data_IF_959936032159
#
_entry.id   IF_959936032159
#
_cell.length_a   1.000
_cell.length_b   1.000
_cell.length_c   1.000
_cell.angle_alpha   90.00
_cell.angle_beta   90.00
_cell.angle_gamma   90.00
#
_symmetry.space_group_name_H-M   'P 1'
#
loop_
_entity.id
_entity.type
_entity.pdbx_description
1 polymer ?
#
# COMPACT_ATOMS: atom_id res chain seq x y z
N UNK A 1 3.40 10.40 3.69
CA UNK A 1 3.78 11.94 3.55
C UNK A 1 4.72 12.14 4.71
N UNK A 2 5.54 13.48 4.56
CA UNK A 2 6.31 14.29 5.35
C UNK A 2 6.23 15.41 4.84
N UNK A 3 6.47 16.23 5.99
CA UNK A 3 6.39 18.15 6.03
C UNK A 3 7.18 18.45 7.00
N UNK A 4 8.55 18.95 6.44
CA UNK A 4 9.45 19.80 7.28
C UNK A 4 9.34 21.03 6.95
N UNK A 5 10.00 21.79 7.64
CA UNK A 5 11.06 22.96 7.29
C UNK A 5 10.52 23.41 5.92
N UNK A 6 11.13 23.34 4.99
CA UNK A 6 11.44 23.24 3.73
C UNK A 6 10.48 23.01 2.69
N UNK A 7 9.82 21.67 3.01
CA UNK A 7 8.67 21.22 2.61
C UNK A 7 7.46 22.29 2.71
N UNK A 8 7.17 22.94 4.00
CA UNK A 8 6.65 23.83 4.09
C UNK A 8 6.77 25.13 3.78
N UNK A 9 7.76 25.96 3.54
CA UNK A 9 8.13 26.94 2.94
C UNK A 9 7.98 26.82 1.41
N UNK A 10 8.43 25.74 0.92
CA UNK A 10 7.40 25.43 -0.70
C UNK A 10 6.31 25.74 -0.79
N UNK A 11 5.99 25.18 -0.31
CA UNK A 11 4.24 24.43 -0.36
C UNK A 11 3.79 26.21 -0.26
N UNK A 12 4.05 26.83 0.37
CA UNK A 12 3.98 28.26 1.30
C UNK A 12 4.12 29.33 -0.65
N UNK A 13 5.40 29.35 -1.26
CA UNK A 13 5.83 29.73 -2.16
C UNK A 13 5.04 29.22 -3.18
N UNK A 14 4.38 27.64 -3.71
CA UNK A 14 3.82 27.46 -4.62
C UNK A 14 2.25 28.47 -4.40
N UNK A 15 2.21 28.46 -3.06
CA UNK A 15 0.45 28.67 -3.16
C UNK A 15 0.73 29.93 -3.21
N UNK A 16 1.51 30.99 -2.63
CA UNK A 16 2.04 32.40 -3.33
C UNK A 16 1.75 32.73 -4.96
N UNK A 17 2.67 31.88 -5.57
CA UNK A 17 2.37 31.75 -7.07
C UNK A 17 0.73 31.79 -7.54
N UNK A 18 0.49 30.56 -7.26
CA UNK A 18 -1.12 30.10 -7.68
C UNK A 18 -1.82 31.80 -7.09
N UNK A 19 -1.70 31.98 -6.16
CA UNK A 19 -2.81 33.58 -5.80
C UNK A 19 -2.59 34.63 -7.10
N UNK A 20 -1.09 34.68 -6.94
CA UNK A 20 -0.68 35.68 -7.97
C UNK A 20 -1.33 35.22 -9.54
N UNK A 21 -2.18 34.56 -9.56
CA UNK A 21 -2.42 34.40 -10.57
C UNK A 21 -1.66 33.34 -12.15
N UNK A 22 -0.52 32.73 -11.41
CA UNK A 22 0.63 31.92 -12.07
C UNK A 22 -0.02 30.51 -12.63
N UNK A 23 -0.33 30.08 -13.59
CA UNK A 23 -0.61 28.75 -13.99
C UNK A 23 0.19 27.53 -13.46
N UNK A 24 1.46 27.49 -13.21
CA UNK A 24 2.38 26.52 -12.66
C UNK A 24 3.71 27.39 -11.85
N UNK A 25 4.28 26.84 -10.81
CA UNK A 25 5.21 27.18 -10.32
C UNK A 25 6.30 26.16 -10.63
N UNK A 26 7.09 27.83 -10.96
CA UNK A 26 8.73 27.11 -11.82
C UNK A 26 9.91 27.27 -10.77
N UNK A 27 10.58 25.81 -10.94
CA UNK A 27 11.64 25.88 -10.00
C UNK A 27 12.73 25.96 -10.88
N UNK A 28 13.47 27.57 -10.28
CA UNK A 28 14.37 28.10 -11.29
C UNK A 28 15.98 27.42 -10.73
N UNK A 29 16.46 26.85 -11.24
CA UNK A 29 17.83 26.03 -10.79
C UNK A 29 19.15 27.20 -10.27
N UNK A 30 19.16 28.44 -11.43
CA UNK A 30 20.21 29.66 -10.99
C UNK A 30 19.87 30.34 -9.99
N UNK A 31 18.68 30.54 -9.67
CA UNK A 31 18.40 31.30 -8.20
C UNK A 31 17.92 30.75 -6.93
N UNK A 32 17.57 29.01 -6.70
CA UNK A 32 17.32 28.11 -6.11
C UNK A 32 17.88 27.83 -5.21
N UNK A 33 18.44 27.10 -4.60
CA UNK A 33 19.43 26.00 -3.67
C UNK A 33 19.02 25.05 -4.41
N UNK A 34 19.85 24.14 -4.57
CA UNK A 34 19.74 22.80 -5.11
C UNK A 34 18.74 21.69 -4.73
N UNK A 35 18.92 22.04 -3.31
CA UNK A 35 17.68 21.39 -2.34
C UNK A 35 16.00 21.15 -2.57
N UNK A 36 16.15 22.04 -3.35
CA UNK A 36 14.80 22.72 -3.70
C UNK A 36 14.09 21.84 -4.11
N UNK A 37 14.60 21.21 -5.76
CA UNK A 37 14.38 20.36 -6.37
C UNK A 37 14.37 19.15 -5.57
N UNK A 38 14.78 18.60 -4.94
CA UNK A 38 14.60 17.21 -4.51
C UNK A 38 13.21 17.36 -3.11
N UNK A 39 13.08 18.94 -2.62
CA UNK A 39 12.09 18.97 -1.70
C UNK A 39 10.75 18.43 -2.33
N UNK A 40 10.84 19.31 -4.02
CA UNK A 40 9.62 19.29 -4.37
C UNK A 40 9.54 18.34 -5.38
N UNK A 41 9.92 17.09 -5.38
CA UNK A 41 9.73 15.47 -5.90
C UNK A 41 10.05 14.77 -4.93
N UNK A 42 9.98 15.53 -3.40
CA UNK A 42 8.90 14.59 -2.06
C UNK A 42 8.05 15.08 -1.97
N UNK A 43 7.90 16.22 -2.29
CA UNK A 43 6.34 16.68 -2.80
C UNK A 43 5.69 16.21 -3.80
N UNK A 44 5.89 16.24 -4.55
CA UNK A 44 5.23 15.33 -6.27
C UNK A 44 4.82 13.57 -5.41
N UNK A 45 6.07 12.85 -4.84
CA UNK A 45 5.69 11.62 -4.14
C UNK A 45 4.84 11.26 -3.55
N UNK A 46 4.77 12.57 -2.35
CA UNK A 46 3.39 12.52 -1.62
C UNK A 46 2.45 12.94 -1.80
N UNK A 47 2.32 13.24 -3.60
CA UNK A 47 0.69 13.74 -3.77
C UNK A 47 0.44 14.70 -4.17
N UNK A 48 1.59 15.71 -3.41
CA UNK A 48 0.79 16.60 -2.93
C UNK A 48 1.12 17.93 -4.08
N UNK A 49 2.19 17.95 -4.47
CA UNK A 49 2.53 18.48 -6.15
C UNK A 49 2.30 17.51 -6.98
N UNK A 50 2.13 17.87 -8.68
CA UNK A 50 2.44 17.43 -9.86
C UNK A 50 3.69 18.47 -10.72
N UNK A 51 4.44 17.29 -11.54
CA UNK A 51 5.55 17.86 -12.39
C UNK A 51 4.41 17.91 -13.93
N UNK A 52 4.09 19.47 -14.04
CA UNK A 52 3.20 19.15 -15.47
C UNK A 52 3.91 19.49 -16.33
N UNK A 53 5.39 20.11 -15.94
CA UNK A 53 6.68 20.52 -17.59
C UNK A 53 7.40 20.08 -17.14
N UNK A 54 8.76 20.01 -17.30
CA UNK A 54 10.10 19.96 -16.80
C UNK A 54 9.90 21.31 -16.15
N UNK A 55 10.32 20.86 -14.67
CA UNK A 55 11.39 22.39 -13.66
C UNK A 55 9.76 22.84 -13.02
N UNK A 56 8.39 22.48 -13.60
CA UNK A 56 7.03 23.21 -13.56
C UNK A 56 6.11 22.43 -12.36
N UNK A 57 5.45 22.74 -11.79
CA UNK A 57 4.75 22.42 -10.94
C UNK A 57 3.40 23.13 -10.40
N UNK A 58 2.29 21.88 -10.61
CA UNK A 58 0.79 22.48 -9.62
C UNK A 58 0.62 21.68 -8.63
N UNK A 59 -0.04 22.28 -7.62
CA UNK A 59 -0.91 21.76 -6.30
C UNK A 59 -1.82 20.63 -7.02
N UNK A 60 -1.69 19.51 -6.40
CA UNK A 60 -2.76 18.36 -6.48
C UNK A 60 -3.89 18.85 -5.75
N UNK A 61 -5.29 18.83 -5.56
CA UNK A 61 -6.37 18.78 -4.99
C UNK A 61 -6.01 19.12 -3.56
N UNK A 62 -5.16 17.61 -2.91
CA UNK A 62 -4.85 17.29 -1.74
C UNK A 62 -3.59 18.76 -1.53
N UNK A 63 -2.69 18.96 -2.36
CA UNK A 63 -1.84 19.96 -2.01
C UNK A 63 -2.16 21.31 -1.74
N UNK A 64 -3.30 21.23 -2.66
CA UNK A 64 -4.03 22.72 -2.36
C UNK A 64 -4.76 23.15 -1.21
N UNK A 65 -5.52 22.01 -0.80
CA UNK A 65 -5.90 21.68 0.35
C UNK A 65 -4.89 21.99 2.11
N UNK A 66 -3.53 21.34 1.64
CA UNK A 66 -2.75 21.47 2.81
C UNK A 66 -2.28 22.54 2.57
N UNK A 67 -2.02 23.59 1.36
CA UNK A 67 -1.37 25.04 1.32
C UNK A 67 -2.92 25.68 2.06
N UNK A 68 -3.55 25.67 1.76
CA UNK A 68 -4.85 26.59 2.46
C UNK A 68 -5.03 26.30 4.12
N UNK A 69 -4.95 24.89 4.30
CA UNK A 69 -4.97 24.79 5.58
C UNK A 69 -3.86 25.45 6.65
N UNK A 70 -2.57 24.94 6.09
CA UNK A 70 -1.12 25.69 6.60
C UNK A 70 -1.30 27.20 6.49
N UNK A 71 -1.79 27.73 5.52
CA UNK A 71 -1.68 29.21 5.42
C UNK A 71 -2.88 29.62 6.47
N UNK A 72 -3.73 29.01 6.43
CA UNK A 72 -4.67 29.61 7.66
C UNK A 72 -4.17 29.05 9.10
N UNK A 73 -3.92 28.35 9.55
CA UNK A 73 -3.17 27.98 10.86
C UNK A 73 -2.03 28.67 11.46
N UNK A 74 -1.24 29.67 10.19
CA UNK A 74 -0.45 30.37 10.54
C UNK A 74 -0.72 31.90 10.87
N UNK A 75 -1.97 31.90 9.69
CA UNK A 75 -2.51 33.48 10.02
C UNK A 75 -3.80 33.31 11.48
N UNK A 76 -3.95 32.51 11.69
CA UNK A 76 -4.99 32.23 13.01
C UNK A 76 -4.16 31.88 14.07
N UNK A 77 -2.60 32.62 14.21
CA UNK A 77 -1.47 32.24 15.06
C UNK A 77 -1.74 30.53 15.59
N UNK A 78 -1.87 29.24 15.19
CA UNK A 78 -2.05 28.54 15.85
C UNK A 78 -0.58 27.99 15.31
N UNK A 79 0.01 27.98 14.41
CA UNK A 79 1.35 27.59 14.25
C UNK A 79 2.10 29.12 13.97
N UNK A 80 3.24 28.73 14.30
CA UNK A 80 4.49 29.85 13.54
C UNK A 80 4.51 29.54 12.45
N UNK A 81 4.81 30.57 11.24
CA UNK A 81 5.41 30.42 10.30
C UNK A 81 6.92 29.86 10.38
N UNK A 82 6.59 28.78 8.93
CA UNK A 82 8.08 28.07 8.39
C UNK A 82 9.17 28.37 9.07
N UNK A 83 9.68 29.76 8.50
CA UNK A 83 10.81 30.33 8.56
C UNK A 83 11.22 30.12 10.15
N UNK A 84 10.48 30.61 10.93
CA UNK A 84 10.77 29.84 12.70
C UNK A 84 11.17 28.92 12.89
N UNK A 85 10.65 27.58 12.30
CA UNK A 85 10.67 26.47 13.02
C UNK A 85 11.96 25.73 12.69
N UNK A 86 12.60 25.29 13.36
CA UNK A 86 13.72 24.99 13.78
C UNK A 86 13.68 23.87 12.33
N UNK A 87 15.43 23.30 12.02
CA UNK A 87 15.45 22.79 10.83
C UNK A 87 14.91 21.20 10.70
N UNK A 88 15.51 20.51 11.86
CA UNK A 88 14.53 19.15 12.17
C UNK A 88 13.50 18.83 12.68
N UNK A 89 12.18 20.12 12.61
CA UNK A 89 11.13 19.89 13.00
C UNK A 89 10.36 19.55 11.80
N UNK A 90 9.62 18.55 12.63
CA UNK A 90 8.71 17.45 11.17
C UNK A 90 7.06 18.23 11.84
N UNK A 91 6.62 18.98 11.22
CA UNK A 91 5.18 19.26 11.15
C UNK A 91 4.82 18.24 10.74
N UNK A 92 4.43 17.26 9.61
CA UNK A 92 4.27 16.10 9.34
C UNK A 92 5.16 14.88 9.27
N UNK A 93 4.67 13.81 9.82
CA UNK A 93 5.39 12.69 9.28
C UNK A 93 4.82 11.11 9.76
N UNK A 94 5.18 10.80 9.22
CA UNK A 94 4.55 9.29 9.41
C UNK A 94 4.27 8.80 10.98
N UNK A 95 5.27 8.84 12.34
CA UNK A 95 4.85 9.06 13.35
C UNK A 95 4.09 9.83 13.89
N UNK A 96 3.80 11.14 13.14
CA UNK A 96 2.71 12.23 13.64
C UNK A 96 0.99 11.89 13.08
N UNK A 97 1.34 11.40 12.06
CA UNK A 97 -0.16 10.57 11.23
C UNK A 97 -0.76 9.23 12.12
N UNK A 98 0.42 8.87 12.53
CA UNK A 98 0.25 7.53 13.72
C UNK A 98 -0.79 7.68 14.63
N UNK A 99 -0.48 8.85 15.27
CA UNK A 99 -0.40 9.48 16.22
C UNK A 99 -1.85 10.58 16.16
N UNK A 100 -2.19 10.92 15.19
CA UNK A 100 -3.65 11.74 15.08
C UNK A 100 -4.62 10.61 14.36
N UNK A 101 -3.93 9.47 14.02
CA UNK A 101 -4.68 8.44 13.26
C UNK A 101 -5.45 7.42 14.76
N UNK A 102 -4.29 7.23 16.16
CA UNK A 102 -4.87 6.83 16.81
C UNK A 102 -5.54 7.35 18.00
N UNK A 103 -5.44 8.99 18.18
CA UNK A 103 -6.34 9.70 18.59
C UNK A 103 -7.53 10.12 18.17
N UNK A 104 -7.87 9.81 16.47
CA UNK A 104 -9.39 9.65 16.24
C UNK A 104 -10.10 8.34 16.56
N UNK A 105 -9.33 7.17 16.34
CA UNK A 105 -10.24 6.44 17.09
C UNK A 105 -10.67 5.99 18.87
N UNK A 106 -9.59 7.23 19.26
CA UNK A 106 -9.88 7.32 20.56
C UNK A 106 -10.76 8.51 20.86
N UNK A 107 -12.00 8.48 19.69
CA UNK A 107 -12.79 9.50 20.03
C UNK A 107 -12.01 11.21 19.95
N UNK A 108 -11.16 11.28 19.17
CA UNK A 108 -9.77 12.71 19.49
C UNK A 108 -9.30 12.81 20.46
N UNK A 109 -9.07 11.81 22.22
CA UNK A 109 -8.66 12.29 23.23
C UNK A 109 -7.13 11.83 23.22
N UNK A 110 -6.20 12.03 23.62
CA UNK A 110 -4.85 12.30 23.67
C UNK A 110 -4.20 12.33 24.75
N UNK A 111 -2.89 11.70 25.45
CA UNK A 111 -2.29 12.01 26.34
C UNK A 111 -1.32 11.61 26.51
N UNK A 112 -0.37 12.17 27.93
CA UNK A 112 1.05 11.68 28.16
C UNK A 112 2.00 12.62 26.68
N UNK A 113 2.77 11.98 26.40
CA UNK A 113 4.12 12.38 25.48
C UNK A 113 3.12 12.39 24.21
N UNK A 114 2.27 11.77 23.49
CA UNK A 114 1.31 12.05 22.27
C UNK A 114 0.83 13.42 22.81
N UNK A 115 0.24 13.86 23.54
CA UNK A 115 -0.72 15.35 23.80
C UNK A 115 0.43 16.42 23.60
N UNK A 116 1.61 16.14 23.89
CA UNK A 116 2.35 16.78 23.86
C UNK A 116 2.98 17.06 22.39
N UNK A 117 3.55 15.86 22.05
CA UNK A 117 3.85 16.11 20.81
C UNK A 117 2.91 16.73 19.49
N UNK A 118 1.79 16.75 19.90
CA UNK A 118 0.45 16.86 18.90
C UNK A 118 0.36 18.28 19.11
N UNK A 119 0.17 18.99 20.54
CA UNK A 119 -0.12 20.46 20.78
C UNK A 119 1.12 21.14 20.51
N UNK A 120 2.37 20.69 20.27
CA UNK A 120 3.66 21.34 19.73
C UNK A 120 2.92 21.72 17.98
N UNK A 121 2.43 20.82 17.78
CA UNK A 121 2.27 21.12 15.57
C UNK A 121 0.84 21.64 15.83
N UNK A 122 0.27 22.23 17.15
CA UNK A 122 -0.94 22.37 16.71
C UNK A 122 -2.50 21.49 16.51
N UNK A 123 -2.08 20.20 16.57
CA UNK A 123 -2.53 18.97 15.90
C UNK A 123 -3.50 18.82 17.29
N UNK A 124 -3.54 19.28 18.64
CA UNK A 124 -4.41 18.83 20.05
C UNK A 124 -4.29 20.19 21.01
N UNK A 125 -5.11 20.33 21.36
CA UNK A 125 -5.32 21.37 22.39
C UNK A 125 -6.26 20.34 24.08
N UNK A 126 -5.21 21.16 25.10
CA UNK A 126 -5.90 20.16 26.45
C UNK A 126 -6.68 18.77 26.21
N UNK A 127 -5.91 17.87 25.65
CA UNK A 127 -5.81 16.22 25.60
C UNK A 127 -6.69 16.15 24.75
N UNK A 128 -7.44 16.83 23.31
CA UNK A 128 -7.99 16.86 22.41
C UNK A 128 -7.72 17.66 21.17
N UNK A 129 -7.86 16.47 19.82
CA UNK A 129 -7.43 16.73 18.65
C UNK A 129 -8.30 18.20 18.25
N UNK A 130 -7.24 18.83 17.44
CA UNK A 130 -8.04 20.29 17.15
C UNK A 130 -8.82 19.86 15.52
N UNK A 131 -9.72 20.98 14.88
CA UNK A 131 -9.98 20.46 13.85
C UNK A 131 -8.55 19.97 12.60
N UNK A 132 -7.47 20.82 12.85
CA UNK A 132 -6.24 21.08 12.04
C UNK A 132 -5.87 19.80 12.09
N UNK A 133 -6.02 18.62 12.82
CA UNK A 133 -5.78 17.42 13.03
C UNK A 133 -6.47 16.55 11.80
N UNK A 134 -7.94 16.71 11.90
CA UNK A 134 -9.17 16.05 11.05
C UNK A 134 -8.69 16.68 9.94
N UNK A 135 -8.77 17.51 9.32
CA UNK A 135 -7.77 17.84 7.87
C UNK A 135 -6.82 17.33 7.59
N UNK A 136 -6.11 17.31 8.41
CA UNK A 136 -4.90 16.87 8.07
C UNK A 136 -4.72 15.54 7.93
N UNK A 137 -5.26 14.33 8.51
CA UNK A 137 -5.83 13.13 8.67
C UNK A 137 -6.48 12.74 7.43
N UNK A 138 -7.78 13.67 6.64
CA UNK A 138 -8.11 13.44 5.71
C UNK A 138 -7.50 13.88 4.65
N UNK A 139 -6.35 15.19 4.12
CA UNK A 139 -5.88 15.54 3.52
C UNK A 139 -4.85 13.79 3.33
N UNK A 140 -3.67 12.95 4.41
CA UNK A 140 -3.57 12.13 4.48
C UNK A 140 -4.31 11.11 3.43
N UNK A 141 -5.58 11.05 3.64
CA UNK A 141 -6.44 9.72 3.29
C UNK A 141 -6.48 9.75 1.54
N UNK A 142 -6.51 11.17 1.22
CA UNK A 142 -7.12 11.21 -0.14
C UNK A 142 -5.83 12.00 -1.05
N UNK A 143 -4.37 12.00 -0.33
CA UNK A 143 -3.58 12.05 -0.95
C UNK A 143 -3.20 10.90 -1.90
N UNK A 144 -2.46 10.80 -2.84
CA UNK A 144 -2.46 9.32 -3.77
C UNK A 144 -0.83 9.26 -3.79
N UNK A 145 0.12 8.96 -2.96
CA UNK A 145 1.32 9.05 -3.37
C UNK A 145 1.85 8.87 -4.22
N UNK A 146 3.15 9.39 -5.22
CA UNK A 146 3.20 8.12 -6.56
C UNK A 146 4.50 7.88 -6.27
N UNK A 147 4.46 5.88 -6.59
CA UNK A 147 5.49 5.54 -6.46
C UNK A 147 6.57 5.37 -7.46
N UNK A 148 7.24 5.82 -7.25
CA UNK A 148 9.27 6.15 -7.84
C UNK A 148 9.98 5.53 -7.29
N UNK A 149 10.75 4.43 -7.50
CA UNK A 149 12.24 4.18 -7.52
C UNK A 149 12.80 4.14 -8.09
N UNK A 150 13.91 5.27 -7.91
CA UNK A 150 14.98 5.30 -8.86
C UNK A 150 15.96 4.16 -8.31
N UNK A 151 17.17 3.92 -9.55
CA UNK A 151 18.60 3.18 -9.32
C UNK A 151 19.17 3.34 -7.82
N UNK A 152 18.91 4.53 -7.68
CA UNK A 152 19.54 5.19 -6.21
C UNK A 152 19.11 4.62 -5.53
N UNK A 153 17.77 4.86 -5.50
CA UNK A 153 17.16 4.62 -4.11
C UNK A 153 16.83 2.90 -4.21
N UNK A 154 16.87 2.54 -5.05
CA UNK A 154 17.42 0.91 -5.22
C UNK A 154 18.08 0.36 -4.28
N UNK A 155 19.19 0.87 -4.91
CA UNK A 155 20.50 0.58 -3.80
C UNK A 155 20.53 1.06 -2.48
N UNK A 156 19.89 2.40 -2.36
CA UNK A 156 19.59 2.48 -0.53
C UNK A 156 18.52 1.50 -0.24
N UNK A 157 17.56 1.16 -0.45
CA UNK A 157 17.00 0.32 -0.01
C UNK A 157 17.58 -1.02 0.32
N UNK A 158 18.14 -1.56 -0.99
CA UNK A 158 19.08 -2.80 -0.72
C UNK A 158 20.10 -2.93 0.37
N UNK A 159 20.62 -1.64 0.69
CA UNK A 159 21.53 -1.76 1.88
C UNK A 159 21.14 -1.89 3.63
N UNK A 160 19.61 -0.78 3.33
CA UNK A 160 18.82 -0.90 4.59
C UNK A 160 18.43 -2.04 5.05
N UNK A 161 19.03 -2.57 6.39
CA UNK A 161 18.50 -3.81 7.30
C UNK A 161 16.90 -4.29 7.16
N UNK A 162 17.18 -5.06 7.81
CA UNK A 162 15.45 -5.93 7.91
C UNK A 162 15.34 -5.23 8.98
N UNK A 163 13.98 -4.49 9.30
CA UNK A 163 13.22 -3.63 10.38
C UNK A 163 12.47 -4.55 10.55
N UNK A 164 11.68 -4.41 11.93
CA UNK A 164 11.59 -3.10 12.82
C UNK A 164 13.16 -2.80 13.15
N UNK A 165 13.84 -2.14 13.19
CA UNK A 165 14.86 -1.30 13.78
C UNK A 165 15.29 -0.13 14.23
N UNK A 166 16.18 0.23 14.69
CA UNK A 166 16.82 1.41 15.09
C UNK A 166 16.84 2.60 14.12
N UNK A 167 16.29 3.57 14.11
CA UNK A 167 16.79 4.71 13.22
C UNK A 167 18.49 5.04 13.13
N UNK A 168 19.32 4.69 13.88
CA UNK A 168 20.75 5.27 13.92
C UNK A 168 21.40 3.89 12.90
N UNK A 169 21.00 2.98 12.45
CA UNK A 169 21.43 2.07 11.40
C UNK A 169 21.24 2.37 10.48
N UNK A 170 20.63 3.25 10.02
CA UNK A 170 19.91 3.12 8.35
C UNK A 170 21.11 3.65 7.67
N UNK A 171 21.49 3.45 6.60
CA UNK A 171 22.53 3.99 5.81
C UNK A 171 22.17 5.44 5.92
N UNK A 172 23.34 6.08 5.35
CA UNK A 172 23.36 7.76 5.32
C UNK A 172 22.68 8.00 3.95
N UNK A 173 21.79 9.19 4.26
CA UNK A 173 20.74 9.55 3.32
C UNK A 173 19.69 10.26 3.72
N UNK A 174 19.65 11.16 4.34
CA UNK A 174 18.36 11.76 4.79
C UNK A 174 17.18 11.72 3.59
N UNK A 175 17.92 12.93 2.13
CA UNK A 175 16.76 12.75 0.73
C UNK A 175 15.90 11.29 0.83
N UNK A 176 17.04 10.14 0.65
CA UNK A 176 16.60 8.96 0.38
C UNK A 176 15.22 8.71 1.62
N UNK A 177 15.70 8.36 2.72
CA UNK A 177 14.54 8.58 3.94
C UNK A 177 13.28 9.23 3.87
N UNK A 178 13.22 10.49 3.09
CA UNK A 178 12.10 11.46 2.95
C UNK A 178 11.74 10.84 1.72
N UNK A 179 12.29 10.37 0.66
CA UNK A 179 11.65 10.06 -0.49
C UNK A 179 11.08 8.92 -0.75
N UNK A 180 11.22 7.72 0.73
CA UNK A 180 11.31 6.50 1.23
C UNK A 180 9.87 7.27 1.66
N UNK A 181 9.70 7.81 2.82
CA UNK A 181 8.52 8.37 3.70
C UNK A 181 7.18 9.06 2.76
N UNK A 182 7.63 10.02 1.99
CA UNK A 182 6.77 10.73 0.98
C UNK A 182 5.55 9.51 0.32
N UNK A 183 6.46 8.40 -0.01
CA UNK A 183 5.92 7.48 -0.84
C UNK A 183 5.19 6.70 0.19
N UNK A 184 5.22 7.17 0.93
CA UNK A 184 4.74 5.93 2.06
C UNK A 184 4.96 4.13 2.40
N UNK A 185 6.65 4.12 1.56
CA UNK A 185 7.31 2.83 1.50
C UNK A 185 7.92 1.99 2.89
N UNK A 186 7.86 3.14 3.79
CA UNK A 186 8.54 3.80 5.29
C UNK A 186 7.80 4.39 6.55
N UNK A 187 7.76 3.76 7.62
CA UNK A 187 7.37 4.86 8.87
C UNK A 187 7.65 4.37 9.57
N UNK A 188 7.72 5.40 11.05
CA UNK A 188 8.52 5.75 11.84
C UNK A 188 7.73 5.61 13.01
N UNK A 189 8.27 4.96 14.86
CA UNK A 189 7.93 4.90 15.57
C UNK A 189 7.31 6.05 16.17
N UNK A 190 6.10 6.03 17.19
CA UNK A 190 5.79 7.49 17.84
C UNK A 190 5.87 7.18 19.09
N UNK A 191 6.00 8.53 19.70
CA UNK A 191 6.09 9.86 19.32
C UNK A 191 7.78 10.01 18.53
N UNK A 192 8.94 9.85 18.77
CA UNK A 192 10.35 9.67 18.81
C UNK A 192 10.96 9.23 17.60
N UNK A 193 9.97 8.96 16.86
CA UNK A 193 11.10 8.33 14.87
C UNK A 193 12.33 7.43 15.61
N UNK A 194 12.42 6.66 16.45
CA UNK A 194 13.68 6.27 16.69
C UNK A 194 13.88 4.60 16.74
N UNK A 195 12.75 4.20 15.87
CA UNK A 195 12.36 3.06 15.27
C UNK A 195 11.92 3.04 13.95
N UNK A 196 12.04 2.12 12.86
CA UNK A 196 11.93 2.51 11.64
C UNK A 196 11.41 1.03 10.77
N UNK A 197 10.14 0.80 10.34
CA UNK A 197 9.94 -0.06 9.40
C UNK A 197 9.35 0.31 8.10
N UNK A 198 9.69 -1.23 7.06
CA UNK A 198 9.27 -0.79 5.80
C UNK A 198 7.43 -1.29 6.10
N UNK A 199 6.82 -0.39 5.28
CA UNK A 199 5.53 -0.35 5.22
C UNK A 199 5.19 -2.11 4.14
N UNK A 200 4.17 -2.71 4.13
CA UNK A 200 3.43 -3.61 3.35
C UNK A 200 3.94 -3.38 2.00
N UNK A 201 3.52 -2.25 1.54
CA UNK A 201 4.54 -2.02 -0.22
C UNK A 201 5.73 -1.83 0.01
N UNK A 202 6.36 -1.10 0.88
CA UNK A 202 7.77 -1.08 0.76
C UNK A 202 8.85 -2.09 0.89
N UNK A 203 7.95 -3.26 1.73
CA UNK A 203 8.65 -4.23 1.97
C UNK A 203 8.20 -5.29 0.43
N UNK A 204 7.28 -5.08 -0.07
CA UNK A 204 7.14 -6.02 -1.43
C UNK A 204 8.33 -5.50 -2.53
N UNK A 205 8.38 -3.90 -2.65
CA UNK A 205 9.18 -3.11 -3.25
C UNK A 205 10.70 -4.20 -3.10
N UNK A 206 11.26 -3.99 -1.39
CA UNK A 206 12.22 -4.06 -1.32
C UNK A 206 12.43 -5.78 -1.56
N UNK A 207 11.39 -6.50 -1.33
CA UNK A 207 11.73 -7.76 -2.22
C UNK A 207 12.08 -8.16 -3.02
N UNK A 208 11.38 -7.51 -4.38
CA UNK A 208 11.55 -7.05 -5.73
C UNK A 208 12.81 -6.54 -6.28
N UNK A 209 13.33 -5.48 -5.58
CA UNK A 209 14.36 -4.78 -5.75
C UNK A 209 15.92 -5.79 -5.79
N UNK A 210 15.92 -6.86 -4.25
CA UNK A 210 16.42 -7.91 -4.10
C UNK A 210 16.51 -9.17 -5.02
N UNK A 211 15.48 -9.23 -5.39
CA UNK A 211 15.53 -10.76 -6.31
C UNK A 211 15.34 -10.45 -7.63
N UNK A 212 15.02 -8.73 -8.43
CA UNK A 212 15.69 -8.20 -10.00
C UNK A 212 16.80 -7.86 -10.10
N UNK A 213 16.75 -7.42 -10.92
CA UNK A 213 18.02 -6.67 -11.47
C UNK A 213 17.79 -4.87 -11.21
N UNK A 214 18.03 -4.37 -10.58
CA UNK A 214 17.90 -2.62 -10.74
C UNK A 214 19.03 -2.33 -12.31
N UNK A 215 19.05 -2.60 -13.39
CA UNK A 215 20.08 -2.02 -14.20
C UNK A 215 19.92 -0.62 -15.04
N UNK A 216 18.43 -0.36 -14.92
CA UNK A 216 18.00 1.24 -15.39
C UNK A 216 17.47 1.87 -14.41
N UNK A 217 17.32 3.06 -15.05
CA UNK A 217 17.76 4.46 -14.18
C UNK A 217 16.26 4.45 -13.22
N UNK A 218 15.30 3.89 -13.52
CA UNK A 218 14.05 3.41 -12.79
C UNK A 218 13.59 2.34 -12.95
N UNK A 219 13.84 1.41 -11.55
CA UNK A 219 13.58 0.35 -10.89
C UNK A 219 12.18 -0.23 -11.17
N UNK A 220 10.96 0.96 -10.22
CA UNK A 220 9.69 0.64 -9.90
C UNK A 220 9.46 1.59 -10.27
N UNK A 221 8.07 1.91 -10.69
CA UNK A 221 7.03 3.01 -11.32
C UNK A 221 5.68 2.47 -11.02
N UNK A 222 4.50 3.88 -11.21
CA UNK A 222 3.52 2.95 -11.27
C UNK A 222 3.07 2.27 -12.46
N UNK A 223 3.36 2.52 -13.45
CA UNK A 223 3.46 2.15 -14.99
C UNK A 223 4.14 0.66 -14.68
N UNK A 224 5.49 0.39 -14.52
CA UNK A 224 5.77 -0.68 -14.19
C UNK A 224 4.63 -1.64 -13.18
N UNK A 225 4.45 -1.10 -12.30
CA UNK A 225 3.03 -2.00 -11.27
C UNK A 225 2.01 -2.26 -12.24
N UNK A 226 1.47 -1.85 -12.81
CA UNK A 226 0.17 -1.46 -13.87
C UNK A 226 0.85 -2.35 -14.78
N UNK A 227 1.50 -1.97 -15.17
CA UNK A 227 2.25 -3.62 -16.76
C UNK A 227 2.46 -5.36 -15.90
N UNK A 228 3.06 -5.04 -14.88
CA UNK A 228 3.15 -6.49 -14.18
C UNK A 228 1.86 -6.74 -13.36
N UNK A 229 0.58 -6.15 -13.35
CA UNK A 229 -0.74 -6.51 -13.07
C UNK A 229 -1.35 -6.95 -14.63
N UNK A 230 -0.65 -6.49 -15.85
CA UNK A 230 -1.58 -6.60 -16.76
C UNK A 230 -0.85 -8.38 -17.24
N UNK A 231 0.66 -8.14 -17.14
CA UNK A 231 1.24 -9.62 -17.43
C UNK A 231 0.63 -10.50 -16.81
N UNK A 232 0.07 -10.54 -15.84
CA UNK A 232 -0.94 -11.42 -15.63
C UNK A 232 -2.40 -12.11 -15.84
N UNK A 233 -3.03 -10.50 -16.38
CA UNK A 233 -4.29 -10.56 -16.71
C UNK A 233 -4.51 -10.70 -17.91
N UNK A 234 -3.98 -9.84 -18.23
CA UNK A 234 -3.98 -9.47 -19.37
C UNK A 234 -2.56 -8.86 -20.57
N UNK A 235 -2.03 -10.81 -21.06
CA UNK A 235 -1.03 -10.32 -21.46
C UNK A 235 -0.72 -9.41 -22.96
N UNK A 236 -1.76 -9.15 -23.55
CA UNK A 236 -2.01 -8.70 -25.15
C UNK A 236 -1.81 -7.47 -24.77
N UNK A 237 -2.09 -6.57 -23.91
CA UNK A 237 -2.16 -5.47 -23.60
C UNK A 237 -0.53 -4.70 -22.67
N UNK A 238 0.39 -5.72 -22.89
CA UNK A 238 1.43 -5.16 -22.53
C UNK A 238 2.97 -4.71 -23.43
N UNK A 239 2.98 -3.65 -24.18
CA UNK A 239 3.80 -3.16 -25.26
C UNK A 239 5.09 -3.95 -25.55
N UNK A 240 5.58 -4.40 -26.20
CA UNK A 240 6.79 -4.98 -27.10
C UNK A 240 8.23 -4.26 -25.75
N UNK A 241 7.69 -2.86 -25.64
CA UNK A 241 8.96 -2.14 -24.91
C UNK A 241 8.98 -2.48 -23.55
N UNK A 242 7.79 -2.60 -22.97
CA UNK A 242 7.72 -2.62 -21.50
C UNK A 242 7.71 -3.65 -20.83
N UNK A 243 7.51 -4.76 -22.17
CA UNK A 243 8.13 -6.30 -21.89
C UNK A 243 9.55 -6.39 -22.19
N UNK A 244 10.07 -5.91 -22.90
CA UNK A 244 11.81 -5.82 -22.93
C UNK A 244 12.45 -5.12 -21.52
N UNK A 245 12.30 -3.91 -21.23
CA UNK A 245 12.00 -3.26 -19.79
C UNK A 245 11.69 -4.65 -18.75
N UNK A 246 10.69 -4.65 -18.53
CA UNK A 246 10.12 -6.16 -17.06
C UNK A 246 11.69 -7.47 -17.52
N UNK A 247 11.91 -7.29 -18.78
CA UNK A 247 12.92 -8.98 -18.96
C UNK A 247 14.19 -8.10 -18.24
N UNK A 248 14.46 -7.00 -18.39
CA UNK A 248 15.92 -6.23 -18.45
C UNK A 248 15.87 -6.25 -17.05
N UNK A 249 14.76 -5.97 -15.98
CA UNK A 249 14.43 -5.77 -14.76
C UNK A 249 14.71 -7.07 -13.93
N UNK A 250 14.31 -8.03 -14.79
CA UNK A 250 14.46 -9.43 -14.41
C UNK A 250 13.12 -9.68 -13.64
N UNK A 251 11.78 -9.41 -13.97
CA UNK A 251 10.58 -9.26 -13.36
C UNK A 251 9.74 -10.69 -14.08
N UNK A 252 10.06 -10.19 -15.43
CA UNK A 252 9.59 -11.42 -16.55
C UNK A 252 10.11 -12.24 -17.21
N UNK A 253 10.39 -13.41 -17.44
CA UNK A 253 11.38 -14.56 -17.86
C UNK A 253 10.89 -14.35 -19.59
N UNK A 254 11.73 -15.26 -20.22
CA UNK A 254 11.70 -14.87 -21.65
C UNK A 254 9.90 -15.54 -22.48
N UNK A 255 9.74 -16.41 -21.56
CA UNK A 255 8.40 -17.10 -21.25
C UNK A 255 7.23 -16.01 -21.16
N UNK A 256 7.49 -14.88 -20.90
CA UNK A 256 6.30 -13.87 -20.46
C UNK A 256 5.58 -13.76 -19.44
N UNK A 257 6.17 -15.05 -18.75
CA UNK A 257 5.62 -15.25 -17.18
C UNK A 257 6.71 -14.34 -15.93
N UNK A 258 5.72 -13.71 -14.35
CA UNK A 258 6.52 -13.74 -13.48
C UNK A 258 7.45 -14.15 -13.00
N UNK A 259 8.65 -13.60 -12.82
CA UNK A 259 9.51 -14.07 -12.33
C UNK A 259 9.47 -13.84 -10.48
N UNK A 260 10.35 -14.58 -9.79
CA UNK A 260 10.22 -14.05 -8.32
C UNK A 260 10.32 -12.66 -7.65
N UNK A 261 10.63 -11.83 -8.75
CA UNK A 261 10.98 -10.54 -8.14
C UNK A 261 9.71 -9.70 -8.78
N UNK A 262 8.90 -10.06 -10.00
CA UNK A 262 7.61 -9.58 -10.86
C UNK A 262 6.14 -9.97 -9.74
N UNK A 263 6.61 -11.37 -9.07
CA UNK A 263 6.00 -11.43 -8.49
C UNK A 263 5.72 -10.64 -6.94
N UNK A 264 6.82 -10.56 -6.65
CA UNK A 264 6.99 -9.46 -5.56
C UNK A 264 5.96 -8.04 -6.06
N UNK A 265 6.31 -7.83 -7.23
CA UNK A 265 5.42 -6.22 -7.11
C UNK A 265 4.05 -6.63 -7.62
N UNK A 266 3.76 -8.02 -8.17
CA UNK A 266 2.37 -8.12 -8.46
C UNK A 266 1.87 -7.92 -6.83
N UNK A 267 2.20 -8.31 -5.92
CA UNK A 267 1.67 -8.19 -4.05
C UNK A 267 1.83 -6.48 -4.04
N UNK A 268 2.65 -5.92 -4.30
CA UNK A 268 3.06 -4.45 -4.36
C UNK A 268 1.98 -3.74 -4.83
N UNK A 269 1.52 -4.03 -6.30
CA UNK A 269 0.63 -3.55 -7.09
C UNK A 269 -0.69 -3.86 -6.70
N UNK A 270 -1.23 -4.97 -5.98
CA UNK A 270 -2.25 -4.83 -4.78
C UNK A 270 -2.51 -4.24 -3.88
N UNK A 271 -1.21 -3.84 -3.09
CA UNK A 271 -1.14 -3.00 -1.79
C UNK A 271 -1.53 -1.76 -2.45
N UNK A 272 -0.72 -1.63 -3.08
CA UNK A 272 -0.51 0.31 -3.82
C UNK A 272 -1.70 0.85 -4.64
N UNK A 273 -2.73 -0.22 -5.32
CA UNK A 273 -4.13 0.20 -6.08
C UNK A 273 -5.56 -0.37 -5.00
N UNK A 274 -5.05 -1.05 -4.27
CA UNK A 274 -6.41 -2.38 -3.67
C UNK A 274 -6.47 -1.52 -1.98
N UNK A 275 -5.43 -1.54 -1.75
CA UNK A 275 -4.57 -0.76 -0.10
C UNK A 275 -4.05 -2.47 0.50
N UNK A 276 -3.68 -1.79 1.85
CA UNK A 276 -2.92 -3.17 2.22
C UNK A 276 -4.28 -4.04 2.72
N UNK A 277 -3.30 -5.35 2.69
CA UNK A 277 -4.56 -6.49 2.70
C UNK A 277 -4.77 -6.19 4.71
N UNK A 278 -6.01 -5.56 5.00
CA UNK A 278 -6.34 -5.33 6.62
C UNK A 278 -6.48 -6.77 7.41
N UNK A 279 -6.34 -7.58 6.64
CA UNK A 279 -7.18 -9.18 7.67
C UNK A 279 -6.27 -9.55 6.43
N UNK A 280 -5.27 -10.41 7.05
CA UNK A 280 -4.65 -11.89 6.90
C UNK A 280 -5.95 -13.21 7.70
N UNK A 281 -6.61 -13.06 7.14
CA UNK A 281 -7.39 -14.03 7.69
C UNK A 281 -6.61 -15.43 7.82
N UNK A 282 -7.22 -15.31 9.22
CA UNK A 282 -5.91 -16.82 10.30
C UNK A 282 -6.95 -17.50 9.77
N UNK A 283 -6.87 -18.27 8.75
CA UNK A 283 -8.37 -19.36 7.99
C UNK A 283 -7.62 -20.74 8.52
N UNK A 284 -8.70 -20.92 9.46
CA UNK A 284 -8.15 -22.60 9.88
C UNK A 284 -9.23 -23.13 8.99
N UNK A 285 -9.05 -24.08 8.06
CA UNK A 285 -9.34 -24.90 7.30
C UNK A 285 -9.42 -26.44 7.68
N UNK A 286 -10.72 -26.76 8.01
CA UNK A 286 -10.54 -28.38 8.05
C UNK A 286 -11.25 -29.20 6.20
N UNK A 287 -10.83 -30.40 6.67
CA UNK A 287 -10.51 -31.28 5.62
C UNK A 287 -12.35 -30.99 5.03
N UNK A 288 -13.50 -30.82 5.84
CA UNK A 288 -14.41 -30.67 4.95
C UNK A 288 -14.57 -29.33 4.04
N UNK A 289 -14.06 -27.86 4.44
CA UNK A 289 -13.54 -26.94 3.60
C UNK A 289 -12.56 -27.51 2.73
N UNK A 290 -11.75 -28.27 2.71
CA UNK A 290 -11.09 -28.59 1.70
C UNK A 290 -11.75 -29.21 -0.07
N UNK A 291 -12.27 -30.15 0.90
CA UNK A 291 -12.59 -31.16 -0.37
C UNK A 291 -14.31 -30.24 -0.92
N UNK A 292 -14.54 -28.95 -0.26
CA UNK A 292 -15.60 -28.62 -0.88
C UNK A 292 -15.47 -27.04 -1.80
N UNK A 293 -13.84 -26.77 -1.87
CA UNK A 293 -13.19 -26.16 -2.56
C UNK A 293 -12.89 -27.07 -3.44
N UNK A 294 -12.17 -27.92 -3.35
CA UNK A 294 -11.78 -29.30 -4.77
C UNK A 294 -13.37 -29.25 -5.41
N UNK A 295 -14.37 -29.51 -4.90
CA UNK A 295 -15.65 -29.97 -5.66
C UNK A 295 -16.21 -28.99 -6.16
N UNK A 296 -16.12 -27.46 -5.80
CA UNK A 296 -16.65 -26.63 -6.55
C UNK A 296 -15.52 -26.30 -8.05
N UNK A 297 -14.52 -26.54 -7.95
CA UNK A 297 -13.54 -25.99 -8.83
C UNK A 297 -13.78 -27.27 -9.90
N UNK A 298 -13.68 -28.48 -9.58
CA UNK A 298 -14.13 -29.59 -10.64
C UNK A 298 -15.70 -29.46 -10.97
N UNK A 299 -16.48 -29.27 -10.57
CA UNK A 299 -17.79 -28.92 -10.88
C UNK A 299 -17.79 -27.24 -12.32
N UNK A 300 -16.98 -26.50 -12.02
CA UNK A 300 -16.67 -24.91 -12.85
C UNK A 300 -15.73 -26.19 -14.12
N UNK A 301 -14.91 -26.85 -14.06
CA UNK A 301 -14.25 -27.44 -15.23
C UNK A 301 -15.30 -28.48 -15.65
N UNK A 302 -16.22 -29.43 -15.39
CA UNK A 302 -17.37 -30.12 -15.77
C UNK A 302 -18.39 -28.88 -16.66
N UNK A 303 -18.58 -28.08 -16.34
CA UNK A 303 -19.44 -26.88 -16.79
C UNK A 303 -18.80 -26.25 -18.08
N UNK A 304 -17.75 -26.14 -18.45
CA UNK A 304 -17.26 -25.92 -19.53
C UNK A 304 -17.14 -27.02 -20.76
N UNK A 305 -17.60 -28.29 -20.13
CA UNK A 305 -17.64 -29.50 -21.10
C UNK A 305 -19.86 -29.34 -21.51
N UNK A 306 -20.30 -28.73 -20.15
CA UNK A 306 -21.79 -29.27 -19.70
C UNK A 306 -22.41 -28.28 -19.06
N UNK A 307 -23.00 -27.13 -19.96
CA UNK A 307 -23.20 -25.70 -19.77
C UNK A 307 -24.10 -25.99 -18.35
N UNK A 308 -24.53 -27.13 -17.94
CA UNK A 308 -25.96 -27.61 -17.14
C UNK A 308 -25.37 -28.03 -15.70
N UNK A 309 -23.82 -28.01 -15.63
CA UNK A 309 -23.77 -28.44 -14.39
C UNK A 309 -22.73 -26.89 -14.11
N UNK A 310 -23.15 -26.77 -12.73
CA UNK A 310 -22.87 -25.73 -11.91
C UNK A 310 -23.14 -26.06 -10.33
N UNK A 311 -22.02 -25.51 -9.37
CA UNK A 311 -21.98 -25.75 -8.34
C UNK A 311 -22.56 -24.95 -7.52
N UNK A 312 -23.87 -25.85 -7.32
CA UNK A 312 -24.97 -24.68 -6.35
C UNK A 312 -25.17 -25.73 -5.18
N UNK A 313 -25.53 -25.59 -3.97
CA UNK A 313 -25.39 -26.32 -3.05
C UNK A 313 -25.84 -27.76 -3.03
N UNK A 314 -27.08 -28.25 -4.24
CA UNK A 314 -27.60 -29.70 -4.06
C UNK A 314 -26.32 -30.04 -5.33
N UNK A 315 -25.28 -29.54 -5.76
CA UNK A 315 -24.80 -30.73 -6.76
C UNK A 315 -23.48 -30.89 -5.86
N UNK A 316 -22.99 -30.08 -4.89
CA UNK A 316 -21.87 -30.36 -4.30
C UNK A 316 -21.99 -31.22 -3.48
N UNK A 317 -23.22 -31.11 -2.44
CA UNK A 317 -23.13 -32.71 -1.53
C UNK A 317 -23.32 -33.49 -2.47
N UNK A 318 -23.92 -33.62 -3.62
CA UNK A 318 -23.97 -35.27 -4.26
C UNK A 318 -21.94 -35.17 -4.55
N UNK A 319 -21.91 -34.34 -5.15
CA UNK A 319 -20.59 -34.99 -5.49
C UNK A 319 -19.61 -35.50 -4.22
N UNK A 320 -19.73 -34.28 -3.45
CA UNK A 320 -19.30 -34.58 -1.95
C UNK A 320 -19.82 -36.43 -1.43
N UNK A 321 -20.81 -36.34 -1.32
CA UNK A 321 -21.27 -37.99 -1.36
C UNK A 321 -20.41 -39.33 -2.27
N UNK A 322 -20.68 -38.90 -3.47
CA UNK A 322 -20.43 -39.81 -4.56
C UNK A 322 -18.33 -40.03 -4.35
N UNK A 323 -17.69 -38.83 -3.47
CA UNK A 323 -16.32 -39.03 -3.71
C UNK A 323 -15.82 -39.57 -2.19
N UNK A 324 -16.64 -39.14 -0.94
CA UNK A 324 -16.69 -39.55 0.34
C UNK A 324 -17.94 -39.87 0.77
N UNK A 325 -18.06 -41.15 0.45
CA UNK A 325 -19.45 -41.52 1.11
C UNK A 325 -19.45 -41.80 2.46
N UNK A 326 -18.54 -41.92 3.35
CA UNK A 326 -18.70 -42.18 4.46
C UNK A 326 -18.12 -40.85 5.33
N UNK A 327 -18.04 -39.19 4.94
CA UNK A 327 -17.84 -38.32 5.34
C UNK A 327 -19.13 -37.56 5.54
N UNK A 328 -19.72 -37.48 6.80
CA UNK A 328 -20.60 -36.26 7.18
C UNK A 328 -20.31 -35.36 7.65
N UNK A 329 -20.75 -34.38 6.24
CA UNK A 329 -19.91 -32.88 5.75
C UNK A 329 -21.58 -32.02 6.40
N UNK A 330 -21.06 -30.88 6.80
CA UNK A 330 -22.30 -29.66 6.79
C UNK A 330 -22.18 -28.91 5.99
N UNK A 331 -22.16 -29.38 4.38
CA UNK A 331 -22.06 -28.27 3.60
C UNK A 331 -22.58 -26.74 3.27
N UNK A 332 -23.54 -26.67 4.33
CA UNK A 332 -24.22 -25.40 4.22
C UNK A 332 -22.85 -24.57 5.25
N UNK A 333 -22.76 -24.82 6.26
CA UNK A 333 -21.80 -24.16 7.30
C UNK A 333 -20.64 -24.13 6.63
N UNK A 334 -20.23 -24.97 6.07
CA UNK A 334 -18.66 -24.87 5.51
C UNK A 334 -18.68 -23.83 4.14
N UNK A 335 -19.92 -23.78 3.45
CA UNK A 335 -20.14 -23.10 2.57
C UNK A 335 -20.23 -21.32 3.16
N UNK A 336 -20.96 -20.98 4.15
CA UNK A 336 -20.71 -19.82 4.80
C UNK A 336 -19.66 -19.34 5.94
N UNK A 337 -18.68 -20.79 6.12
CA UNK A 337 -17.69 -20.24 6.29
C UNK A 337 -16.63 -19.85 5.34
N UNK A 338 -16.32 -20.43 4.41
CA UNK A 338 -15.40 -20.38 3.33
C UNK A 338 -15.69 -19.07 2.87
N UNK A 339 -17.12 -18.24 2.82
CA UNK A 339 -17.12 -16.94 2.07
C UNK A 339 -17.08 -16.24 2.90
N UNK A 340 -17.02 -16.12 4.11
CA UNK A 340 -17.19 -14.98 5.79
C UNK A 340 -15.55 -15.49 5.30
N UNK A 341 -14.65 -16.06 4.65
CA UNK A 341 -13.31 -15.84 4.87
C UNK A 341 -12.70 -15.72 3.37
N UNK A 342 -13.73 -14.86 2.34
CA UNK A 342 -13.70 -14.69 1.07
C UNK A 342 -12.75 -15.77 0.31
N UNK A 343 -13.01 -17.01 0.36
CA UNK A 343 -12.34 -18.20 -0.48
C UNK A 343 -13.49 -18.74 -1.62
N UNK A 344 -14.78 -18.25 -1.38
CA UNK A 344 -15.90 -18.28 -2.07
C UNK A 344 -16.71 -17.10 -2.40
N UNK A 345 -17.17 -17.20 -3.23
CA UNK A 345 -18.53 -15.75 -3.31
C UNK A 345 -19.13 -16.56 -4.15
N UNK A 346 -20.91 -16.25 -3.17
CA UNK A 346 -22.11 -16.99 -4.37
C UNK A 346 -22.48 -15.76 -5.17
N UNK A 347 -23.36 -15.75 -6.28
CA UNK A 347 -23.91 -15.13 -6.98
C UNK A 347 -25.29 -15.80 -7.72
N UNK A 348 -25.90 -15.53 -7.91
CA UNK A 348 -27.51 -15.26 -8.78
C UNK A 348 -27.00 -16.27 -10.27
N UNK A 349 -27.10 -17.71 -10.86
CA UNK A 349 -27.14 -17.83 -11.57
C UNK A 349 -28.05 -18.61 -12.06
N UNK A 350 -29.05 -18.22 -13.20
CA UNK A 350 -30.20 -19.02 -14.04
C UNK A 350 -31.17 -19.31 -12.72
N UNK A 351 -31.56 -18.28 -12.16
CA UNK A 351 -32.44 -18.39 -10.61
C UNK A 351 -31.92 -19.62 -9.85
N UNK A 352 -30.35 -20.05 -9.42
CA UNK A 352 -29.91 -20.40 -8.33
C UNK A 352 -29.00 -19.95 -8.21
N UNK A 353 -28.59 -20.17 -6.38
CA UNK A 353 -27.68 -19.66 -5.84
C UNK A 353 -25.87 -20.65 -6.35
N UNK A 354 -25.24 -20.44 -6.79
CA UNK A 354 -23.78 -21.02 -7.18
C UNK A 354 -22.51 -19.96 -6.82
N UNK A 355 -21.79 -21.07 -6.45
CA UNK A 355 -20.62 -20.83 -5.67
C UNK A 355 -19.24 -20.73 -6.53
N UNK A 356 -18.47 -19.70 -6.64
CA UNK A 356 -17.50 -19.78 -7.53
C UNK A 356 -15.70 -19.13 -6.29
N UNK A 357 -14.76 -19.90 -6.94
CA UNK A 357 -13.55 -19.76 -6.15
C UNK A 357 -13.27 -18.09 -6.21
N UNK A 358 -13.10 -17.33 -5.17
CA UNK A 358 -12.04 -16.31 -5.31
C UNK A 358 -10.55 -15.97 -6.20
N UNK A 359 -9.84 -15.38 -6.41
CA UNK A 359 -8.47 -15.19 -6.55
C UNK A 359 -7.63 -15.95 -5.30
N UNK A 360 -8.31 -15.65 -3.95
CA UNK A 360 -7.67 -16.20 -2.63
C UNK A 360 -7.64 -17.74 -2.58
N UNK A 361 -9.41 -17.87 -2.85
CA UNK A 361 -10.04 -19.91 -2.67
C UNK A 361 -8.77 -19.80 -3.97
N UNK A 362 -8.45 -19.85 -5.06
CA UNK A 362 -7.35 -20.52 -6.10
C UNK A 362 -6.71 -20.87 -5.68
N UNK A 363 -5.68 -19.92 -4.91
CA UNK A 363 -4.07 -20.19 -4.75
C UNK A 363 -4.45 -20.94 -3.30
N UNK A 364 -5.45 -21.43 -2.63
CA UNK A 364 -5.64 -21.88 -1.52
C UNK A 364 -5.78 -23.30 -1.75
N UNK A 365 -6.30 -23.36 -2.94
CA UNK A 365 -6.50 -24.42 -3.89
C UNK A 365 -5.56 -25.15 -4.07
N UNK A 366 -4.53 -24.83 -5.12
CA UNK A 366 -3.05 -24.62 -5.30
C UNK A 366 -2.24 -25.41 -4.27
N UNK A 367 -2.69 -24.40 -3.31
CA UNK A 367 -1.55 -25.39 -1.94
C UNK A 367 -2.06 -26.59 -1.45
N UNK A 368 -3.29 -27.18 -1.57
CA UNK A 368 -4.10 -28.31 -1.08
C UNK A 368 -3.84 -29.17 -2.03
N UNK A 369 -3.56 -29.00 -3.34
CA UNK A 369 -3.33 -29.67 -4.32
C UNK A 369 -2.29 -30.47 -4.24
N UNK A 370 -0.83 -29.83 -3.62
CA UNK A 370 0.24 -29.87 -3.27
C UNK A 370 0.87 -30.83 -2.28
N UNK A 371 -0.14 -30.13 -1.02
CA UNK A 371 -0.37 -31.26 0.14
C UNK A 371 -1.77 -31.20 0.78
N UNK A 372 -2.53 -32.31 0.74
CA UNK A 372 -3.73 -32.00 0.87
C UNK A 372 -3.83 -32.19 2.66
N UNK A 373 -4.11 -31.37 3.29
CA UNK A 373 -4.31 -31.26 5.19
C UNK A 373 -5.07 -29.84 5.51
N UNK A 374 -5.40 -30.18 6.65
CA UNK A 374 -6.26 -29.60 7.59
C UNK A 374 -5.28 -28.65 7.88
N UNK A 375 -5.57 -27.09 7.77
CA UNK A 375 -4.75 -26.15 8.41
C UNK A 375 -5.62 -25.69 9.65
N UNK A 376 -4.88 -26.01 11.21
CA UNK A 376 -5.44 -25.77 12.37
C UNK A 376 -5.14 -24.44 13.08
N UNK A 377 -6.00 -23.84 13.76
CA UNK A 377 -6.00 -22.77 14.40
C UNK A 377 -4.77 -22.90 15.51
N UNK A 378 -3.96 -23.98 15.21
CA UNK A 378 -2.93 -23.63 16.46
C UNK A 378 -1.90 -23.61 15.37
N UNK A 379 -1.39 -24.42 14.14
CA UNK A 379 -0.64 -23.48 13.24
C UNK A 379 -1.13 -22.49 13.06
N UNK A 380 -1.81 -21.73 12.69
CA UNK A 380 -2.45 -20.44 12.22
C UNK A 380 -1.92 -19.34 13.41
N UNK A 381 -2.46 -19.91 14.53
CA UNK A 381 -1.53 -18.75 15.89
C UNK A 381 -0.44 -19.05 16.01
N UNK A 382 0.39 -20.01 16.02
CA UNK A 382 1.59 -19.93 16.24
C UNK A 382 2.50 -18.81 15.18
N UNK A 383 1.97 -18.97 13.59
CA UNK A 383 2.25 -17.93 12.78
C UNK A 383 2.01 -16.58 13.01
N UNK A 384 0.98 -16.49 13.40
CA UNK A 384 0.40 -15.09 13.58
C UNK A 384 1.13 -14.52 14.84
N UNK A 385 1.43 -15.16 15.84
CA UNK A 385 1.99 -14.60 16.72
C UNK A 385 3.40 -14.80 17.02
N UNK A 386 4.19 -15.28 15.43
CA UNK A 386 5.68 -14.97 15.17
C UNK A 386 5.76 -14.03 14.24
N UNK A 387 4.53 -13.22 14.17
CA UNK A 387 4.81 -11.84 12.67
C UNK A 387 5.16 -10.99 13.35
#
# INVERSE_FOLDING_TARGET
MVIKKRHAELLLEVGKAMEAGEETYVYREETAPKEDERTLRELEYAGLLRLERPIEYVPTYSGTLLIETLTEAINSKLLEHPSKWPNDFRWIGSEVIAMIDGAVRCQGQVRGEIAKALEERGFARNGILTPLAETIIDIYKHSHPYVTVSKELAEYIKKMPPGPAETKILPVGNHNLLELEAQRLIAFSVPKSDVYALTGLGQKIRQAIRLGAPVESIVVSADILDSIYRVVHRPSEVPNEMRILLMELAYIGPDGKLLPAGRALYDAYLIYREGPITISPSVQLTTEEVHIIKVIDELWRRHETNPEIFPDRKRIRELLKEKWPYANYEVTSALYTLESFQLIYSEEFKGKLVYKLTDYGQRVLEDQNRRERPISAAAVSAITLTR
#
